data_IF_969347251058
#
_entry.id   IF_969347251058
#
_cell.length_a   1.000
_cell.length_b   1.000
_cell.length_c   1.000
_cell.angle_alpha   90.00
_cell.angle_beta   90.00
_cell.angle_gamma   90.00
#
_symmetry.space_group_name_H-M   'P 1'
#
loop_
_entity.id
_entity.type
_entity.pdbx_description
1 polymer ?
#
# COMPACT_ATOMS: atom_id res chain seq x y z
N UNK A 1 21.74 26.53 -34.09
CA UNK A 1 20.33 25.62 -34.15
C UNK A 1 19.67 25.05 -34.01
N UNK A 2 20.34 23.79 -34.24
CA UNK A 2 19.94 22.64 -34.25
C UNK A 2 19.64 22.34 -32.21
N UNK A 3 21.18 22.53 -31.63
CA UNK A 3 21.18 22.39 -30.29
C UNK A 3 20.12 23.44 -29.57
N UNK A 4 19.51 24.68 -30.13
CA UNK A 4 18.58 25.44 -29.44
C UNK A 4 16.77 25.01 -29.63
N UNK A 5 16.74 23.97 -30.69
CA UNK A 5 15.73 23.44 -31.56
C UNK A 5 15.53 22.05 -30.18
N UNK A 6 16.52 21.31 -30.03
CA UNK A 6 16.23 20.27 -28.76
C UNK A 6 15.87 20.87 -27.11
N UNK A 7 16.57 21.69 -27.18
CA UNK A 7 16.03 22.28 -25.80
C UNK A 7 14.96 22.93 -25.43
N UNK A 8 14.55 23.64 -27.43
CA UNK A 8 12.45 24.20 -26.69
C UNK A 8 11.95 22.83 -26.44
N UNK A 9 12.44 21.43 -27.38
CA UNK A 9 11.48 20.30 -27.32
C UNK A 9 11.58 20.00 -26.29
N UNK A 10 12.97 19.75 -25.43
CA UNK A 10 13.13 19.28 -24.25
C UNK A 10 12.23 19.79 -23.07
N UNK A 11 12.32 21.26 -23.05
CA UNK A 11 11.49 22.34 -22.44
C UNK A 11 9.61 22.19 -22.45
N UNK A 12 9.31 21.91 -23.84
CA UNK A 12 8.20 21.46 -23.64
C UNK A 12 7.53 20.64 -23.66
N UNK A 13 8.18 19.36 -23.48
CA UNK A 13 8.09 18.00 -23.00
C UNK A 13 7.94 17.65 -21.30
N UNK A 14 8.49 18.74 -20.67
CA UNK A 14 8.37 18.74 -19.55
C UNK A 14 7.80 19.67 -18.62
N UNK A 15 6.59 20.29 -19.78
CA UNK A 15 5.63 21.20 -19.02
C UNK A 15 4.10 20.55 -19.26
N UNK A 16 4.70 19.21 -19.73
CA UNK A 16 3.17 18.04 -19.43
C UNK A 16 3.38 16.79 -18.42
N UNK A 17 4.37 17.11 -17.70
CA UNK A 17 4.27 15.81 -16.71
C UNK A 17 3.58 16.72 -15.05
N UNK A 18 2.42 16.72 -15.75
CA UNK A 18 1.76 16.82 -14.43
C UNK A 18 1.57 15.70 -13.36
N UNK A 19 2.18 15.35 -12.12
CA UNK A 19 1.93 14.22 -11.34
C UNK A 19 0.79 14.21 -10.36
N UNK A 20 0.03 13.19 -10.00
CA UNK A 20 -1.39 13.46 -9.32
C UNK A 20 -0.86 13.47 -7.87
N UNK A 21 -1.30 14.24 -6.76
CA UNK A 21 -1.65 13.41 -5.61
C UNK A 21 -2.04 12.59 -5.51
N UNK A 22 -1.28 11.60 -4.28
CA UNK A 22 -1.13 10.47 -3.95
C UNK A 22 -1.88 10.65 -2.37
N UNK A 23 -2.24 9.03 -2.24
CA UNK A 23 -2.49 8.75 -0.45
C UNK A 23 -3.98 9.35 -0.15
N UNK A 24 -5.04 9.23 -1.55
CA UNK A 24 -6.34 9.78 -1.34
C UNK A 24 -7.19 8.56 -0.14
N UNK A 25 -7.98 9.64 0.45
CA UNK A 25 -8.70 8.84 1.41
C UNK A 25 -9.38 7.84 0.70
N UNK A 26 -9.42 6.44 1.01
CA UNK A 26 -10.40 5.70 0.38
C UNK A 26 -11.95 5.60 0.62
N UNK A 27 -12.62 6.07 2.22
CA UNK A 27 -14.04 6.73 1.96
C UNK A 27 -14.31 7.52 1.03
N UNK A 28 -13.54 8.07 0.92
CA UNK A 28 -14.17 9.64 0.44
C UNK A 28 -13.90 9.20 -1.14
N UNK A 29 -13.39 8.08 -1.77
CA UNK A 29 -12.36 8.27 -3.32
C UNK A 29 -14.26 8.19 -4.26
N UNK A 30 -15.27 7.96 -4.06
CA UNK A 30 -16.29 7.94 -4.98
C UNK A 30 -16.36 10.02 -4.93
N UNK A 31 -16.76 10.53 -4.10
CA UNK A 31 -16.81 11.87 -3.84
C UNK A 31 -15.69 12.87 -3.96
N UNK A 32 -14.31 12.09 -4.52
CA UNK A 32 -13.49 13.14 -4.46
C UNK A 32 -12.95 12.61 -5.60
N UNK A 33 -11.81 11.75 -5.43
CA UNK A 33 -10.76 11.07 -6.84
C UNK A 33 -11.59 10.13 -7.78
N UNK A 34 -12.64 9.67 -7.81
CA UNK A 34 -13.00 8.47 -8.61
C UNK A 34 -13.32 9.49 -9.72
N UNK A 35 -13.58 10.02 -10.62
CA UNK A 35 -13.81 10.90 -11.46
C UNK A 35 -12.45 10.50 -12.41
N UNK A 36 -11.21 11.51 -11.52
CA UNK A 36 -10.26 11.84 -12.08
C UNK A 36 -9.65 10.27 -12.34
N UNK A 37 -9.70 9.01 -11.88
CA UNK A 37 -9.11 8.03 -11.63
C UNK A 37 -9.28 7.34 -12.90
N UNK A 38 -10.98 7.40 -13.33
CA UNK A 38 -11.54 7.15 -14.63
C UNK A 38 -11.15 8.18 -15.60
N UNK A 39 -11.05 9.09 -16.29
CA UNK A 39 -10.39 9.87 -16.69
C UNK A 39 -8.54 9.27 -17.29
N UNK A 40 -8.32 8.93 -16.50
CA UNK A 40 -7.03 8.09 -16.53
C UNK A 40 -7.33 6.65 -17.18
N UNK A 41 -8.31 6.53 -17.31
CA UNK A 41 -8.25 4.81 -17.55
C UNK A 41 -8.48 3.63 -16.07
N UNK A 42 -8.50 4.36 -14.93
CA UNK A 42 -9.46 3.21 -14.12
C UNK A 42 -10.65 2.82 -14.06
N UNK A 43 -10.53 1.45 -14.50
CA UNK A 43 -12.11 0.86 -14.77
C UNK A 43 -12.54 0.29 -13.29
N UNK A 44 -12.17 0.19 -12.27
CA UNK A 44 -12.46 0.17 -11.21
C UNK A 44 -13.69 1.39 -10.50
N UNK A 45 -14.52 0.60 -9.84
CA UNK A 45 -15.76 1.83 -8.52
C UNK A 45 -14.77 1.84 -8.40
N UNK A 46 -15.44 2.95 -7.18
CA UNK A 46 -14.83 2.92 -5.72
C UNK A 46 -15.25 2.23 -4.83
N UNK A 47 -16.52 1.43 -4.64
CA UNK A 47 -16.75 0.22 -4.07
C UNK A 47 -16.11 -1.08 -4.35
N UNK A 48 -15.36 -1.23 -5.15
CA UNK A 48 -14.43 -2.12 -5.66
C UNK A 48 -13.35 -2.21 -5.34
N UNK A 49 -12.78 -0.87 -5.44
CA UNK A 49 -11.85 -0.42 -4.19
C UNK A 49 -11.92 -0.65 -3.10
N UNK A 50 -12.72 -0.07 -2.70
CA UNK A 50 -12.93 0.23 -0.83
C UNK A 50 -14.56 0.28 -0.91
N UNK A 51 -14.83 -0.95 -0.10
CA UNK A 51 -16.34 -1.32 0.77
C UNK A 51 -16.11 -2.09 2.19
N UNK A 52 -16.95 -1.79 2.95
CA UNK A 52 -16.96 -2.08 4.24
C UNK A 52 -17.57 -3.25 4.16
N UNK A 53 -19.18 -3.64 3.49
CA UNK A 53 -20.06 -4.60 3.30
C UNK A 53 -19.99 -5.36 2.24
N UNK A 54 -19.04 -5.13 1.24
CA UNK A 54 -18.41 -6.15 -0.31
C UNK A 54 -17.08 -6.43 -0.22
N UNK A 55 -16.55 -7.42 -0.84
CA UNK A 55 -15.46 -7.63 -1.00
C UNK A 55 -15.00 -6.96 -1.62
N UNK A 56 -13.69 -6.44 -1.75
CA UNK A 56 -13.38 -4.74 -2.56
C UNK A 56 -11.91 -5.48 -2.55
N UNK A 57 -10.92 -4.19 -2.84
CA UNK A 57 -9.28 -4.44 -3.24
C UNK A 57 -8.53 -4.04 -1.79
N UNK A 58 -9.32 -3.46 -0.87
CA UNK A 58 -8.95 -3.16 0.22
C UNK A 58 -8.68 -4.54 1.19
N UNK A 59 -9.59 -5.77 0.41
CA UNK A 59 -9.16 -6.60 1.45
C UNK A 59 -8.17 -7.89 1.18
N UNK A 60 -7.26 -7.03 -0.29
CA UNK A 60 -6.28 -7.86 -0.66
C UNK A 60 -4.79 -7.39 0.03
N UNK A 61 -5.02 -6.56 0.78
CA UNK A 61 -3.59 -5.48 1.29
C UNK A 61 -3.92 -5.61 2.76
N UNK A 62 -2.43 -5.49 3.20
CA UNK A 62 -2.81 -6.15 4.81
C UNK A 62 -1.81 -4.99 5.21
N UNK A 63 -1.71 -4.64 6.31
CA UNK A 63 -0.32 -4.51 7.33
C UNK A 63 0.54 -5.61 7.66
N UNK A 64 1.66 -5.74 7.31
CA UNK A 64 2.58 -6.89 7.14
C UNK A 64 3.12 -6.66 8.98
N UNK A 65 3.57 -7.41 9.45
CA UNK A 65 4.60 -7.87 10.63
C UNK A 65 4.20 -5.72 11.23
N UNK A 66 5.14 -5.29 11.75
CA UNK A 66 4.96 -4.00 12.21
C UNK A 66 4.43 -3.25 12.26
N UNK A 67 4.36 -2.77 10.68
CA UNK A 67 3.64 -1.69 9.96
C UNK A 67 3.89 -1.43 8.12
N UNK A 68 4.74 -2.66 7.83
CA UNK A 68 4.45 -3.10 6.34
C UNK A 68 3.62 -2.89 5.30
N UNK A 69 3.08 -2.76 4.11
CA UNK A 69 2.08 -3.02 3.53
C UNK A 69 2.76 -4.29 2.65
N UNK A 70 1.43 -5.49 2.73
CA UNK A 70 1.82 -6.70 1.99
C UNK A 70 0.63 -6.81 1.21
N UNK A 71 0.31 -7.78 0.46
CA UNK A 71 -0.38 -7.81 -0.63
C UNK A 71 -0.71 -9.44 -1.21
N UNK A 72 -2.34 -9.96 -0.56
CA UNK A 72 -2.47 -11.27 -0.88
C UNK A 72 -2.67 -11.40 -1.97
N UNK A 73 -2.42 -12.12 -3.12
CA UNK A 73 -2.03 -12.47 -4.52
C UNK A 73 -2.85 -14.02 -4.84
N UNK A 74 -3.45 -14.99 -3.62
CA UNK A 74 -3.94 -16.28 -3.88
C UNK A 74 -4.85 -16.24 -3.19
N UNK A 75 -5.81 -17.07 -3.09
CA UNK A 75 -7.24 -17.39 -3.11
C UNK A 75 -6.61 -18.54 -1.38
N UNK A 76 -5.16 -18.76 -1.83
CA UNK A 76 -4.44 -20.01 -0.83
C UNK A 76 -3.51 -19.07 0.21
N UNK A 77 -3.85 -17.57 0.19
CA UNK A 77 -3.31 -16.64 1.04
C UNK A 77 -1.55 -16.19 0.61
N UNK A 78 -1.11 -16.77 -0.74
CA UNK A 78 0.27 -16.37 -0.84
C UNK A 78 0.04 -14.53 -1.30
N UNK A 79 1.27 -14.32 0.15
CA UNK A 79 1.84 -12.83 0.33
C UNK A 79 3.05 -12.11 -0.19
N UNK A 80 2.49 -11.48 -1.02
CA UNK A 80 4.04 -10.65 -1.30
C UNK A 80 4.18 -9.27 -0.60
N UNK A 81 5.47 -9.19 -0.48
CA UNK A 81 5.71 -8.07 0.47
C UNK A 81 7.75 -7.03 0.39
N UNK A 82 7.80 -6.55 0.96
CA UNK A 82 8.98 -6.04 0.04
C UNK A 82 10.32 -6.73 1.31
N UNK A 83 11.54 -7.06 0.53
CA UNK A 83 12.49 -7.91 1.05
C UNK A 83 12.38 -7.63 2.90
N UNK A 84 12.72 -5.93 2.37
CA UNK A 84 12.92 -5.61 4.06
C UNK A 84 12.01 -5.16 5.44
N UNK A 85 10.83 -5.83 4.45
CA UNK A 85 9.32 -5.92 6.04
C UNK A 85 9.47 -7.37 6.58
N UNK A 86 10.54 -8.13 5.72
CA UNK A 86 10.24 -9.63 5.90
C UNK A 86 12.02 -9.93 6.86
N UNK A 87 12.82 -9.02 6.95
CA UNK A 87 14.09 -9.61 6.70
C UNK A 87 14.54 -10.01 7.73
N UNK A 88 14.55 -9.45 8.91
CA UNK A 88 14.09 -10.01 10.38
C UNK A 88 13.65 -11.14 10.87
N UNK A 89 12.55 -11.60 10.34
CA UNK A 89 12.15 -13.19 10.69
C UNK A 89 12.98 -13.58 8.79
N UNK A 90 13.60 -13.43 7.91
CA UNK A 90 14.50 -14.15 7.32
C UNK A 90 15.25 -14.38 8.13
N UNK A 91 16.18 -13.30 8.69
CA UNK A 91 17.35 -13.65 10.04
C UNK A 91 17.35 -14.53 10.86
N UNK A 92 15.87 -14.79 11.75
CA UNK A 92 16.12 -15.79 12.69
C UNK A 92 15.45 -17.02 12.54
N UNK A 93 15.41 -17.22 11.08
CA UNK A 93 15.26 -18.62 10.59
C UNK A 93 16.46 -19.05 9.96
N UNK A 94 17.77 -18.13 9.55
CA UNK A 94 18.74 -18.59 8.93
C UNK A 94 19.90 -18.65 10.11
N UNK A 95 20.81 -19.70 9.83
CA UNK A 95 21.44 -20.10 10.25
C UNK A 95 23.19 -19.91 9.67
N UNK A 96 24.18 -21.03 10.42
CA UNK A 96 25.18 -21.47 9.48
C UNK A 96 25.67 -22.32 8.24
N UNK A 97 24.36 -23.14 8.76
CA UNK A 97 24.42 -24.73 7.65
C UNK A 97 23.68 -23.62 6.73
N UNK A 98 22.47 -22.84 6.75
CA UNK A 98 21.19 -22.52 6.04
C UNK A 98 21.10 -20.79 6.07
N UNK A 99 21.94 -20.21 5.50
CA UNK A 99 22.06 -18.83 5.64
C UNK A 99 20.83 -18.34 4.00
N UNK A 100 19.89 -18.31 4.54
CA UNK A 100 18.48 -17.83 3.66
C UNK A 100 18.82 -15.99 3.50
N UNK A 101 19.56 -15.46 4.23
CA UNK A 101 19.74 -14.29 3.60
C UNK A 101 20.81 -13.85 2.71
N UNK A 102 21.47 -14.80 2.81
CA UNK A 102 23.03 -14.70 1.45
C UNK A 102 22.19 -15.54 0.16
N UNK A 103 21.52 -16.74 0.68
CA UNK A 103 21.22 -18.25 -0.77
C UNK A 103 19.78 -17.78 -1.27
N UNK A 104 19.08 -17.08 -0.36
CA UNK A 104 18.13 -17.21 -0.33
C UNK A 104 16.72 -18.72 -0.15
N UNK A 105 15.55 -18.45 -0.50
CA UNK A 105 14.84 -19.42 -0.12
C UNK A 105 13.42 -19.48 -0.84
N UNK A 106 13.48 -20.17 -1.44
CA UNK A 106 12.31 -21.29 -2.39
C UNK A 106 11.41 -22.29 -1.98
N UNK A 107 10.35 -22.59 -1.49
CA UNK A 107 9.48 -23.32 -1.10
C UNK A 107 8.97 -24.04 -2.01
N UNK A 108 8.95 -24.61 -2.91
CA UNK A 108 8.41 -25.43 -3.94
C UNK A 108 6.64 -26.06 -4.12
N UNK A 109 6.69 -26.87 -2.25
CA UNK A 109 5.31 -27.03 -2.30
C UNK A 109 4.92 -26.21 -0.34
N UNK A 110 4.17 -26.52 -0.15
CA UNK A 110 3.41 -26.00 1.40
C UNK A 110 3.84 -26.42 2.24
N UNK A 111 4.28 -28.14 2.24
CA UNK A 111 5.21 -28.81 3.30
C UNK A 111 6.66 -28.29 3.24
N UNK A 112 7.32 -27.38 2.41
CA UNK A 112 8.58 -26.91 3.10
C UNK A 112 8.65 -25.52 3.19
N UNK A 113 7.53 -24.98 3.26
CA UNK A 113 7.37 -23.42 3.78
C UNK A 113 7.41 -23.18 5.33
N UNK A 114 8.46 -22.66 5.46
CA UNK A 114 9.25 -22.24 7.15
C UNK A 114 8.01 -21.58 7.45
N UNK A 115 7.66 -21.66 8.78
CA UNK A 115 7.20 -20.95 9.92
C UNK A 115 8.01 -19.83 10.49
N UNK A 116 7.00 -18.82 10.24
CA UNK A 116 8.16 -17.66 10.69
C UNK A 116 6.94 -17.30 12.13
N UNK A 117 7.26 -17.48 13.11
CA UNK A 117 6.66 -17.41 14.19
C UNK A 117 6.98 -15.87 15.02
N UNK A 118 5.31 -15.63 15.38
CA UNK A 118 5.00 -14.41 15.77
C UNK A 118 5.04 -13.72 14.73
N UNK A 119 5.17 -13.67 13.69
CA UNK A 119 5.13 -12.84 12.49
C UNK A 119 3.39 -12.65 12.25
N UNK A 120 3.09 -11.42 11.83
CA UNK A 120 1.29 -11.45 11.65
C UNK A 120 1.22 -10.34 10.44
N UNK A 121 -0.32 -10.58 10.34
CA UNK A 121 -0.72 -9.60 8.76
C UNK A 121 -2.17 -9.40 10.11
N UNK A 122 -2.47 -8.01 9.60
CA UNK A 122 -3.79 -7.27 9.70
C UNK A 122 -4.65 -6.83 8.80
N UNK A 123 -5.84 -6.90 8.73
CA UNK A 123 -6.60 -6.67 7.49
C UNK A 123 -7.29 -5.71 7.88
N UNK A 124 -7.39 -4.63 7.45
CA UNK A 124 -8.30 -3.25 7.68
C UNK A 124 -9.94 -3.78 7.25
N UNK A 125 -10.40 -3.79 8.23
CA UNK A 125 -11.94 -4.10 7.99
C UNK A 125 -12.98 -2.82 7.68
N UNK A 126 -12.40 -2.06 8.14
CA UNK A 126 -12.98 -0.08 8.26
C UNK A 126 -12.16 0.68 8.29
N UNK A 127 -12.29 2.21 7.77
CA UNK A 127 -12.04 3.44 7.93
C UNK A 127 -13.03 4.02 8.33
N UNK A 128 -13.34 5.17 9.63
CA UNK A 128 -14.03 6.23 9.58
C UNK A 128 -13.39 7.22 10.68
N UNK A 129 -14.35 8.31 9.82
CA UNK A 129 -13.77 9.65 10.04
C UNK A 129 -14.52 9.63 12.03
N UNK A 130 -13.27 10.21 12.64
CA UNK A 130 -13.59 10.37 14.38
C UNK A 130 -13.42 11.70 14.94
N UNK A 131 -13.44 12.94 13.54
CA UNK A 131 -13.48 13.83 13.86
C UNK A 131 -14.25 14.73 14.56
N UNK A 132 -15.47 14.51 14.86
CA UNK A 132 -16.34 14.87 15.62
C UNK A 132 -16.53 14.23 16.77
N UNK A 133 -15.79 13.08 16.93
CA UNK A 133 -15.45 12.75 18.16
C UNK A 133 -14.40 13.17 19.29
N UNK A 134 -13.36 13.19 18.81
CA UNK A 134 -12.01 14.20 19.06
C UNK A 134 -12.17 15.52 19.38
N UNK A 135 -13.10 16.19 17.97
CA UNK A 135 -12.94 17.52 18.29
C UNK A 135 -14.43 18.17 18.93
N UNK A 136 -15.10 17.44 19.40
CA UNK A 136 -16.24 17.18 19.98
C UNK A 136 -15.87 17.51 21.77
N UNK A 137 -14.62 17.38 22.27
CA UNK A 137 -14.57 17.12 23.72
C UNK A 137 -13.28 17.99 23.73
N UNK A 138 -13.18 18.72 22.68
CA UNK A 138 -11.75 19.86 22.70
C UNK A 138 -12.25 21.46 23.18
N UNK A 139 -11.40 21.38 24.33
CA UNK A 139 -12.34 22.90 25.01
C UNK A 139 -12.07 23.65 23.77
N UNK A 140 -12.93 24.84 23.31
CA UNK A 140 -12.51 26.27 22.37
C UNK A 140 -11.69 26.96 22.62
N UNK A 141 -10.82 26.92 23.97
CA UNK A 141 -9.76 27.53 24.17
C UNK A 141 -8.31 26.80 23.42
N UNK A 142 -8.58 25.24 23.05
CA UNK A 142 -7.32 24.72 23.10
C UNK A 142 -6.36 24.77 21.22
N UNK A 143 -6.05 26.08 21.68
CA UNK A 143 -5.48 26.41 20.42
C UNK A 143 -4.52 27.86 20.19
N UNK A 144 -4.97 28.57 21.14
CA UNK A 144 -4.90 29.84 21.88
C UNK A 144 -3.59 29.92 22.56
N UNK A 145 -2.51 28.82 22.61
CA UNK A 145 -1.43 28.79 23.28
C UNK A 145 -0.22 29.31 22.09
#
# INVERSE_FOLDING_TARGET
MKKMLLLLGAAFLSLTALADEGMWLLPYLQKMNIKAMKERGCKLSAEEIYSVNNSSLKDAVVIFGGGCTGEIVSPRGLLFTNHHCGYESIQQLSAVDHDYLKNGFWAMSRQEEIPAPGLKVRFIRSISDVTADILGNVPSTAGQQ
#
